data_IF_007442268137
#
_entry.id   IF_007442268137
#
_cell.length_a   1.000
_cell.length_b   1.000
_cell.length_c   1.000
_cell.angle_alpha   90.00
_cell.angle_beta   90.00
_cell.angle_gamma   90.00
#
_symmetry.space_group_name_H-M   'P 1'
#
loop_
_entity.id
_entity.type
_entity.pdbx_description
1 polymer ?
#
# COMPACT_ATOMS: atom_id res chain seq x y z
N UNK A 1 -29.38 -21.51 -20.26
CA UNK A 1 -28.75 -22.60 -19.18
C UNK A 1 -27.08 -22.02 -19.77
N UNK A 2 -26.16 -21.84 -19.19
CA UNK A 2 -24.90 -21.34 -19.32
C UNK A 2 -24.15 -21.47 -18.79
N UNK A 3 -23.52 -22.59 -19.18
CA UNK A 3 -22.17 -22.99 -18.12
C UNK A 3 -21.46 -22.00 -17.92
N UNK A 4 -21.41 -22.39 -16.34
CA UNK A 4 -20.23 -21.25 -15.71
C UNK A 4 -18.50 -21.92 -15.60
N UNK A 5 -17.94 -21.24 -16.36
CA UNK A 5 -16.49 -21.51 -16.56
C UNK A 5 -15.81 -21.80 -15.09
N UNK A 6 -15.07 -23.48 -15.28
CA UNK A 6 -14.64 -23.85 -14.07
C UNK A 6 -13.29 -23.38 -13.76
N UNK A 7 -13.25 -22.36 -12.69
CA UNK A 7 -11.89 -21.84 -12.27
C UNK A 7 -10.42 -22.81 -12.26
N UNK A 8 -10.24 -23.21 -13.52
CA UNK A 8 -8.81 -23.95 -13.26
C UNK A 8 -7.68 -23.60 -12.43
N UNK A 9 -7.39 -22.42 -11.49
CA UNK A 9 -6.92 -22.61 -10.33
C UNK A 9 -7.23 -23.38 -8.78
N UNK A 10 -8.26 -24.31 -9.05
CA UNK A 10 -8.21 -24.90 -7.80
C UNK A 10 -7.91 -26.39 -7.85
N UNK A 11 -7.56 -26.71 -9.36
CA UNK A 11 -6.65 -28.21 -9.21
C UNK A 11 -5.43 -27.94 -8.83
N UNK A 12 -4.34 -27.13 -9.03
CA UNK A 12 -2.60 -27.03 -8.48
C UNK A 12 -2.30 -27.38 -6.98
N UNK A 13 -3.61 -27.83 -6.18
CA UNK A 13 -2.95 -28.26 -4.85
C UNK A 13 -3.84 -29.83 -4.66
N UNK A 14 -2.50 -30.59 -5.42
CA UNK A 14 -2.95 -32.27 -5.20
C UNK A 14 -1.83 -32.60 -4.49
N UNK A 15 -2.18 -33.20 -3.31
CA UNK A 15 -1.67 -34.34 -2.78
C UNK A 15 0.06 -34.21 -1.81
N UNK A 16 -0.29 -33.91 -0.51
CA UNK A 16 1.11 -34.37 0.50
C UNK A 16 1.32 -35.86 0.05
N UNK A 17 2.35 -36.33 -0.11
CA UNK A 17 2.66 -37.53 -0.06
C UNK A 17 3.06 -38.73 -1.29
N UNK A 18 3.55 -38.07 -2.31
CA UNK A 18 4.00 -38.45 -3.46
C UNK A 18 5.56 -38.49 -2.91
N UNK A 19 6.83 -39.36 -2.41
CA UNK A 19 8.05 -38.97 -3.12
C UNK A 19 8.76 -38.98 -4.41
N UNK A 20 9.28 -37.95 -4.92
CA UNK A 20 9.93 -37.24 -5.88
C UNK A 20 10.62 -38.73 -6.60
N UNK A 21 10.55 -39.41 -7.83
CA UNK A 21 11.73 -40.46 -8.02
C UNK A 21 13.20 -39.97 -8.33
N UNK A 22 13.64 -40.69 -6.95
CA UNK A 22 15.37 -40.41 -6.93
C UNK A 22 16.05 -40.49 -7.93
N UNK A 23 16.15 -39.84 -8.84
CA UNK A 23 17.37 -40.00 -10.30
C UNK A 23 17.36 -38.87 -10.49
N UNK A 24 18.60 -38.48 -9.97
CA UNK A 24 19.49 -37.46 -11.20
C UNK A 24 19.64 -35.99 -11.34
N UNK A 25 18.54 -35.41 -10.02
CA UNK A 25 19.18 -33.74 -10.14
C UNK A 25 20.17 -33.36 -9.50
N UNK A 26 21.14 -33.20 -10.16
CA UNK A 26 22.50 -32.49 -9.98
C UNK A 26 22.18 -30.89 -9.82
N UNK A 27 22.03 -30.69 -8.04
CA UNK A 27 21.87 -29.33 -7.31
C UNK A 27 21.45 -28.04 -7.57
N UNK A 28 21.51 -27.64 -8.88
CA UNK A 28 20.90 -26.45 -9.27
C UNK A 28 19.59 -26.20 -9.92
N UNK A 29 18.67 -27.26 -9.85
CA UNK A 29 17.32 -26.94 -10.46
C UNK A 29 16.81 -26.84 -8.98
N UNK A 30 16.90 -27.13 -7.48
CA UNK A 30 16.21 -26.63 -6.69
C UNK A 30 16.32 -25.13 -5.97
N UNK A 31 17.76 -25.03 -6.80
CA UNK A 31 18.33 -23.28 -6.20
C UNK A 31 17.69 -22.60 -7.28
N UNK A 32 17.59 -22.69 -8.67
CA UNK A 32 16.53 -22.15 -9.54
C UNK A 32 15.07 -21.82 -8.97
N UNK A 33 14.43 -22.81 -9.11
CA UNK A 33 12.81 -22.71 -8.47
C UNK A 33 13.07 -21.17 -6.84
N UNK A 34 13.75 -21.49 -6.17
CA UNK A 34 13.87 -20.98 -4.94
C UNK A 34 14.18 -19.59 -5.58
N UNK A 35 14.91 -19.28 -6.10
CA UNK A 35 15.42 -18.29 -6.37
C UNK A 35 14.09 -17.68 -7.38
N UNK A 36 13.66 -18.11 -8.34
CA UNK A 36 12.39 -17.43 -9.25
C UNK A 36 11.31 -16.83 -8.03
N UNK A 37 11.14 -18.08 -7.17
CA UNK A 37 9.89 -17.52 -5.68
C UNK A 37 10.50 -15.89 -5.15
N UNK A 38 11.94 -16.30 -4.82
CA UNK A 38 12.89 -14.89 -4.04
C UNK A 38 12.46 -13.43 -5.41
N UNK A 39 12.73 -14.04 -6.25
CA UNK A 39 12.27 -12.40 -7.27
C UNK A 39 11.53 -12.35 -7.56
N UNK A 40 10.25 -12.73 -7.70
CA UNK A 40 8.83 -12.74 -7.11
C UNK A 40 8.39 -11.55 -6.05
N UNK A 41 8.93 -10.45 -5.81
CA UNK A 41 8.49 -10.08 -5.05
C UNK A 41 7.25 -8.62 -4.99
N UNK A 42 6.47 -8.22 -3.97
CA UNK A 42 5.12 -7.55 -4.37
C UNK A 42 5.62 -6.43 -4.93
N UNK A 43 6.13 -5.97 -6.14
CA UNK A 43 6.30 -4.95 -6.70
C UNK A 43 5.31 -5.10 -7.87
N UNK A 44 4.18 -3.93 -8.58
CA UNK A 44 2.92 -4.01 -9.59
C UNK A 44 3.87 -4.26 -10.72
N UNK A 45 5.25 -3.36 -10.88
CA UNK A 45 5.66 -3.67 -12.34
C UNK A 45 6.66 -4.68 -12.93
N UNK A 46 6.69 -5.71 -11.76
CA UNK A 46 7.45 -6.78 -11.67
C UNK A 46 6.53 -8.51 -11.79
N UNK A 47 5.47 -8.16 -11.40
CA UNK A 47 5.02 -9.48 -10.91
C UNK A 47 3.21 -8.94 -10.87
N UNK A 48 2.38 -9.53 -11.85
CA UNK A 48 0.24 -9.81 -12.33
C UNK A 48 0.05 -10.43 -11.16
N UNK A 49 0.95 -11.53 -10.51
CA UNK A 49 0.81 -12.29 -9.32
C UNK A 49 0.25 -11.12 -7.86
N UNK A 50 0.35 -9.89 -7.63
CA UNK A 50 -0.17 -9.16 -6.92
C UNK A 50 -1.08 -7.86 -7.35
N UNK A 51 -1.30 -7.60 -8.98
CA UNK A 51 -2.43 -6.89 -9.30
C UNK A 51 -3.98 -7.59 -8.73
N UNK A 52 -4.07 -6.98 -8.33
CA UNK A 52 -5.95 -7.55 -7.37
C UNK A 52 -6.86 -6.69 -8.57
N UNK A 53 -7.21 -7.41 -9.15
CA UNK A 53 -8.73 -6.84 -9.89
C UNK A 53 -9.34 -6.43 -9.46
N UNK A 54 -9.60 -5.15 -9.53
CA UNK A 54 -10.96 -3.94 -8.90
C UNK A 54 -12.37 -4.58 -9.30
N UNK A 55 -13.33 -4.64 -8.14
CA UNK A 55 -14.38 -5.20 -8.78
C UNK A 55 -15.09 -4.57 -10.18
N UNK A 56 -15.88 -5.01 -10.83
CA UNK A 56 -16.06 -4.32 -11.90
C UNK A 56 -17.70 -3.99 -11.52
N UNK A 57 -17.69 -2.63 -11.46
CA UNK A 57 -18.73 -1.65 -10.73
C UNK A 57 -19.83 -2.22 -11.49
N UNK A 58 -19.52 -2.35 -12.83
CA UNK A 58 -20.96 -2.71 -13.98
C UNK A 58 -21.37 -3.74 -13.36
N UNK A 59 -21.06 -5.19 -13.23
CA UNK A 59 -21.21 -6.53 -12.30
C UNK A 59 -22.21 -6.48 -11.57
N UNK A 60 -22.07 -5.67 -10.46
CA UNK A 60 -22.96 -5.36 -9.55
C UNK A 60 -24.12 -4.89 -9.37
N UNK A 61 -24.19 -3.82 -10.52
CA UNK A 61 -25.83 -3.08 -11.01
C UNK A 61 -26.44 -4.45 -11.64
N UNK A 62 -25.62 -5.33 -12.53
CA UNK A 62 -26.28 -6.31 -13.02
C UNK A 62 -26.92 -7.17 -12.22
N UNK A 63 -26.42 -7.59 -11.07
CA UNK A 63 -26.52 -8.72 -10.12
C UNK A 63 -27.57 -8.08 -9.14
N UNK A 64 -28.00 -6.82 -9.25
CA UNK A 64 -28.67 -5.92 -8.22
C UNK A 64 -30.13 -5.31 -9.04
N UNK A 65 -29.82 -5.68 -10.27
CA UNK A 65 -30.99 -5.88 -11.62
C UNK A 65 -31.76 -6.87 -11.26
N UNK A 66 -31.37 -8.48 -10.92
CA UNK A 66 -31.91 -9.68 -10.82
C UNK A 66 -32.18 -10.00 -9.47
N UNK A 67 -32.71 -9.27 -8.75
CA UNK A 67 -33.68 -9.98 -7.37
C UNK A 67 -32.60 -11.00 -6.44
N UNK A 68 -31.86 -11.11 -6.72
CA UNK A 68 -31.22 -12.13 -5.69
C UNK A 68 -29.79 -11.13 -5.12
N UNK A 69 -30.34 -10.13 -4.13
CA UNK A 69 -29.49 -9.54 -3.43
C UNK A 69 -29.08 -10.69 -2.43
N UNK A 70 -27.78 -11.16 -2.67
CA UNK A 70 -27.74 -12.34 -1.15
C UNK A 70 -27.23 -11.45 -0.14
N UNK A 71 -27.93 -11.52 0.74
CA UNK A 71 -28.05 -10.56 2.28
C UNK A 71 -26.46 -10.93 2.52
N UNK A 72 -26.09 -10.32 3.34
CA UNK A 72 -24.68 -10.21 3.37
C UNK A 72 -24.77 -11.22 4.70
N UNK A 73 -23.39 -11.91 5.41
CA UNK A 73 -23.39 -12.76 6.11
C UNK A 73 -23.70 -12.07 7.47
N UNK A 74 -24.33 -12.84 8.00
CA UNK A 74 -25.27 -11.98 9.50
C UNK A 74 -23.89 -12.14 10.22
N UNK A 75 -24.44 -11.16 11.02
CA UNK A 75 -22.86 -11.10 12.15
C UNK A 75 -22.27 -11.70 13.09
N UNK A 76 -23.78 -12.23 13.89
CA UNK A 76 -23.48 -13.39 14.76
C UNK A 76 -22.89 -15.04 14.19
N UNK A 77 -22.77 -14.74 12.79
CA UNK A 77 -22.19 -16.28 12.27
C UNK A 77 -20.80 -15.86 11.41
N UNK A 78 -20.02 -14.36 11.19
CA UNK A 78 -18.83 -13.73 11.23
C UNK A 78 -18.08 -13.83 12.79
N UNK A 79 -18.92 -13.51 13.59
CA UNK A 79 -18.29 -13.75 15.44
C UNK A 79 -18.32 -15.08 15.69
N UNK A 80 -18.63 -15.84 15.79
CA UNK A 80 -18.47 -17.44 15.40
C UNK A 80 -17.02 -17.80 14.57
N UNK A 81 -17.18 -17.40 13.34
CA UNK A 81 -16.41 -17.59 12.40
C UNK A 81 -15.01 -17.02 12.58
N UNK A 82 -14.68 -15.59 13.55
CA UNK A 82 -13.63 -15.11 14.19
C UNK A 82 -13.59 -15.63 15.18
N UNK A 83 -14.15 -16.56 16.30
CA UNK A 83 -13.63 -17.05 17.66
C UNK A 83 -12.90 -18.27 17.02
N UNK A 84 -13.46 -19.04 15.90
CA UNK A 84 -13.10 -20.53 15.25
C UNK A 84 -12.08 -20.32 14.61
N UNK A 85 -11.70 -19.38 13.84
CA UNK A 85 -10.38 -19.02 13.31
C UNK A 85 -9.01 -18.70 14.16
N UNK A 86 -9.49 -18.27 15.52
CA UNK A 86 -8.24 -17.99 16.52
C UNK A 86 -8.15 -19.79 17.61
N UNK A 87 -9.01 -20.54 17.54
CA UNK A 87 -9.34 -21.96 17.99
C UNK A 87 -8.58 -22.76 16.89
N UNK A 88 -9.19 -23.29 15.79
CA UNK A 88 -8.91 -24.11 14.93
C UNK A 88 -8.72 -23.76 13.25
N UNK A 89 -8.05 -23.29 12.79
CA UNK A 89 -7.76 -22.07 11.68
C UNK A 89 -7.67 -23.57 10.43
N UNK A 90 -7.97 -24.67 10.68
CA UNK A 90 -7.79 -25.73 9.13
C UNK A 90 -9.11 -25.93 8.93
N UNK A 91 -10.03 -26.35 10.21
CA UNK A 91 -11.60 -26.36 10.19
C UNK A 91 -11.57 -25.45 9.24
N UNK A 92 -11.85 -24.30 10.11
CA UNK A 92 -12.61 -22.97 9.80
C UNK A 92 -12.27 -22.06 8.56
N UNK A 93 -11.13 -22.58 8.09
CA UNK A 93 -10.66 -22.10 6.76
C UNK A 93 -11.51 -22.97 5.58
N UNK A 94 -11.83 -24.05 6.05
CA UNK A 94 -12.55 -24.97 5.08
C UNK A 94 -14.53 -24.55 4.93
N UNK A 95 -14.60 -23.69 6.01
CA UNK A 95 -15.90 -23.30 6.49
C UNK A 95 -15.89 -21.73 5.46
N UNK A 96 -14.99 -20.57 5.78
CA UNK A 96 -14.65 -19.80 5.66
C UNK A 96 -14.86 -19.62 3.43
N UNK A 97 -14.11 -20.83 3.49
CA UNK A 97 -13.76 -20.99 1.58
C UNK A 97 -15.87 -21.56 1.06
N UNK A 98 -16.06 -22.44 1.55
CA UNK A 98 -17.34 -22.59 1.53
C UNK A 98 -17.83 -21.32 1.74
N UNK A 99 -18.39 -20.18 2.63
CA UNK A 99 -19.07 -18.96 2.36
C UNK A 99 -18.47 -18.10 1.17
N UNK A 100 -17.32 -17.87 0.99
CA UNK A 100 -16.57 -17.11 -0.06
C UNK A 100 -16.97 -17.18 -1.31
N UNK A 101 -17.80 -19.12 -1.79
CA UNK A 101 -18.42 -19.26 -2.63
C UNK A 101 -19.74 -18.56 -3.47
N UNK A 102 -20.06 -17.78 -2.37
CA UNK A 102 -21.53 -17.44 -1.90
C UNK A 102 -21.65 -16.02 -1.72
N UNK A 103 -20.38 -15.62 -1.23
CA UNK A 103 -19.87 -13.83 -1.41
C UNK A 103 -18.63 -13.61 -1.41
N UNK A 104 -17.68 -13.73 -2.25
CA UNK A 104 -16.80 -13.81 -2.82
C UNK A 104 -16.13 -12.66 -2.70
N UNK A 105 -16.96 -11.39 -2.29
CA UNK A 105 -16.41 -10.10 -2.01
C UNK A 105 -16.58 -9.72 -0.75
N UNK A 106 -17.11 -10.31 0.18
CA UNK A 106 -16.87 -9.86 1.55
C UNK A 106 -15.72 -9.80 2.01
N UNK A 107 -15.68 -9.02 3.05
CA UNK A 107 -13.88 -8.55 3.66
C UNK A 107 -13.89 -8.70 4.65
N UNK A 108 -14.95 -9.46 5.47
CA UNK A 108 -15.01 -10.32 6.66
C UNK A 108 -14.27 -11.47 6.61
N UNK A 109 -14.66 -12.10 5.39
CA UNK A 109 -14.30 -13.57 5.18
C UNK A 109 -13.17 -13.73 4.23
N UNK A 110 -12.97 -12.87 3.63
CA UNK A 110 -11.19 -12.97 2.87
C UNK A 110 -10.42 -12.82 3.99
N UNK A 111 -10.13 -11.59 5.15
CA UNK A 111 -9.72 -11.57 5.85
C UNK A 111 -9.64 -12.31 7.14
N UNK A 112 -10.82 -13.04 7.09
CA UNK A 112 -10.76 -14.60 7.99
C UNK A 112 -9.60 -15.74 7.23
N UNK A 113 -10.07 -15.39 5.70
CA UNK A 113 -9.25 -16.55 4.90
C UNK A 113 -7.62 -16.07 4.93
N UNK A 114 -7.46 -14.79 5.07
CA UNK A 114 -5.81 -14.43 5.08
C UNK A 114 -5.66 -15.02 6.41
N UNK A 115 -6.09 -14.62 7.72
CA UNK A 115 -5.62 -15.15 9.31
C UNK A 115 -5.50 -16.92 9.11
N UNK A 116 -6.64 -17.29 8.87
CA UNK A 116 -6.20 -18.71 8.83
C UNK A 116 -5.61 -19.69 8.01
N UNK A 117 -5.16 -19.06 6.72
CA UNK A 117 -4.52 -19.46 6.22
C UNK A 117 -2.56 -19.43 6.47
N UNK A 118 -2.65 -18.04 7.03
CA UNK A 118 -1.73 -17.54 8.00
C UNK A 118 -1.14 -18.72 8.68
N UNK A 119 -2.21 -18.93 9.84
CA UNK A 119 -2.54 -19.96 11.32
C UNK A 119 -1.82 -21.45 11.29
N UNK A 120 -2.57 -21.77 9.78
CA UNK A 120 -2.12 -23.36 9.14
C UNK A 120 -0.32 -23.26 9.20
N UNK A 121 -0.05 -22.34 7.97
CA UNK A 121 1.44 -22.30 7.89
C UNK A 121 2.26 -21.86 8.71
N UNK A 122 1.98 -20.99 9.81
CA UNK A 122 3.23 -20.27 10.24
C UNK A 122 4.14 -21.23 11.12
N UNK A 123 4.24 -22.18 11.56
CA UNK A 123 5.13 -23.54 11.65
C UNK A 123 5.32 -24.53 10.27
N UNK A 124 5.03 -24.38 9.33
CA UNK A 124 4.87 -24.98 8.24
C UNK A 124 6.89 -25.20 8.17
N UNK A 125 7.08 -26.52 8.75
CA UNK A 125 9.02 -27.22 7.84
C UNK A 125 9.08 -26.87 6.38
N UNK A 126 8.14 -26.59 5.32
CA UNK A 126 8.68 -26.43 4.06
C UNK A 126 8.42 -25.15 3.61
N UNK A 127 9.85 -24.23 3.34
CA UNK A 127 9.62 -23.11 3.12
C UNK A 127 9.19 -22.74 2.04
N UNK A 128 9.00 -23.45 0.70
CA UNK A 128 7.95 -22.94 -0.34
C UNK A 128 6.64 -22.93 0.03
N UNK A 129 6.16 -23.96 0.80
CA UNK A 129 4.92 -23.77 0.79
C UNK A 129 4.18 -22.96 2.05
N UNK A 130 5.16 -22.71 2.48
CA UNK A 130 4.85 -21.29 3.47
C UNK A 130 5.07 -19.74 3.18
N UNK A 131 5.91 -19.85 1.78
CA UNK A 131 5.55 -18.28 1.15
C UNK A 131 4.69 -18.41 0.58
N UNK A 132 4.00 -19.63 -0.71
CA UNK A 132 3.14 -19.87 -1.02
C UNK A 132 1.91 -19.19 0.04
N UNK A 133 2.15 -19.78 0.96
CA UNK A 133 0.52 -19.32 1.69
C UNK A 133 0.56 -18.15 1.66
N UNK A 134 1.68 -17.58 2.77
CA UNK A 134 1.88 -16.48 3.15
C UNK A 134 1.49 -15.35 2.02
N UNK A 135 1.42 -15.47 0.62
CA UNK A 135 1.55 -14.64 -0.08
C UNK A 135 0.06 -14.76 -0.53
N UNK A 136 -0.55 -15.71 -0.11
CA UNK A 136 -2.23 -15.82 -0.66
C UNK A 136 -2.45 -15.68 0.83
N UNK A 137 -2.14 -15.43 2.04
CA UNK A 137 -2.97 -14.71 2.96
C UNK A 137 -2.78 -13.09 2.68
N UNK A 138 -1.74 -13.00 2.28
CA UNK A 138 -1.45 -11.59 1.83
C UNK A 138 -2.47 -10.77 0.85
N UNK A 139 -2.65 -11.69 -0.21
CA UNK A 139 -3.45 -11.05 -1.27
C UNK A 139 -5.25 -11.34 -1.16
N UNK A 140 -5.56 -12.19 -0.08
CA UNK A 140 -6.61 -11.87 0.80
C UNK A 140 -6.89 -11.13 1.85
N UNK A 141 -5.85 -10.36 2.64
CA UNK A 141 -5.82 -9.35 3.43
C UNK A 141 -6.00 -8.17 2.66
N UNK A 142 -4.93 -7.90 1.73
CA UNK A 142 -5.49 -6.53 0.43
C UNK A 142 -7.03 -6.90 0.31
N UNK A 143 -7.04 -8.03 -0.47
CA UNK A 143 -8.56 -8.38 -1.50
C UNK A 143 -9.58 -7.61 0.13
N UNK A 144 -9.62 -8.13 0.80
CA UNK A 144 -10.62 -7.95 1.97
C UNK A 144 -10.54 -5.69 1.98
N UNK A 145 -9.42 -5.30 2.38
CA UNK A 145 -9.60 -3.87 2.41
C UNK A 145 -9.94 -3.34 1.17
N UNK A 146 -9.53 -3.51 -0.06
CA UNK A 146 -10.18 -3.56 -1.22
C UNK A 146 -11.37 -3.32 -1.30
N UNK A 147 -11.98 -4.67 -1.06
CA UNK A 147 -13.52 -4.87 -1.23
C UNK A 147 -14.27 -4.34 -0.23
N UNK A 148 -13.86 -2.73 0.25
CA UNK A 148 -14.90 -2.07 1.38
C UNK A 148 -14.97 -2.87 2.66
N UNK A 149 -13.70 -3.13 2.98
CA UNK A 149 -13.35 -3.78 4.23
C UNK A 149 -12.46 -3.03 5.49
N UNK A 150 -12.14 -1.30 5.14
CA UNK A 150 -11.62 -0.60 5.35
C UNK A 150 -11.60 -0.62 6.92
N UNK A 151 -10.75 -1.12 7.77
CA UNK A 151 -11.02 -0.92 9.49
C UNK A 151 -9.86 -0.91 9.82
N UNK A 152 -9.91 -0.55 11.18
CA UNK A 152 -8.37 -0.90 12.04
C UNK A 152 -7.77 -2.23 12.51
N UNK A 153 -9.20 -3.24 12.17
CA UNK A 153 -8.57 -4.72 12.58
C UNK A 153 -8.03 -4.59 11.24
N UNK A 154 -8.78 -4.68 9.99
CA UNK A 154 -8.44 -5.72 9.13
C UNK A 154 -7.20 -4.98 8.19
N UNK A 155 -6.60 -3.23 8.86
CA UNK A 155 -5.56 -2.84 8.60
C UNK A 155 -4.41 -3.56 9.65
N UNK A 156 -4.64 -3.83 10.96
CA UNK A 156 -3.76 -4.27 12.00
C UNK A 156 -3.18 -5.74 11.12
N UNK A 157 -4.11 -6.60 10.92
CA UNK A 157 -3.74 -7.55 10.67
C UNK A 157 -3.20 -8.05 9.01
N UNK A 158 -3.81 -6.85 8.09
CA UNK A 158 -2.72 -6.79 6.59
C UNK A 158 -1.26 -6.62 6.45
N UNK A 159 -1.26 -5.40 8.17
CA UNK A 159 0.31 -5.19 8.08
C UNK A 159 0.76 -6.22 8.96
N UNK A 160 -0.06 -6.81 9.19
CA UNK A 160 1.40 -7.90 10.29
C UNK A 160 1.45 -8.96 9.33
N UNK A 161 0.36 -9.34 8.11
CA UNK A 161 0.60 -10.34 7.51
C UNK A 161 1.93 -10.03 7.06
N UNK A 162 1.74 -8.67 5.72
CA UNK A 162 2.84 -8.06 4.79
C UNK A 162 3.95 -7.97 5.62
N UNK A 163 4.20 -7.70 6.81
CA UNK A 163 5.36 -7.58 7.38
C UNK A 163 6.36 -8.66 7.80
N UNK A 164 5.43 -9.95 8.13
CA UNK A 164 5.91 -11.55 8.15
C UNK A 164 6.54 -11.75 6.89
N UNK A 165 5.43 -11.57 5.67
CA UNK A 165 6.11 -12.39 4.61
C UNK A 165 7.60 -11.30 3.76
N UNK A 166 7.55 -9.57 4.49
CA UNK A 166 8.99 -8.74 3.54
C UNK A 166 9.65 -9.91 4.85
N UNK A 167 9.52 -9.73 6.25
CA UNK A 167 10.95 -10.99 6.88
C UNK A 167 11.53 -11.81 6.34
N UNK A 168 10.58 -12.86 6.15
CA UNK A 168 10.88 -14.02 5.16
C UNK A 168 11.48 -14.18 3.66
N UNK A 169 11.31 -12.75 2.77
CA UNK A 169 12.38 -12.52 1.84
C UNK A 169 12.95 -12.11 2.14
N UNK A 170 13.50 -11.31 3.21
CA UNK A 170 14.79 -11.06 3.60
C UNK A 170 15.72 -12.22 4.06
N UNK A 171 15.09 -13.08 5.20
CA UNK A 171 15.97 -14.19 5.37
C UNK A 171 16.35 -15.42 4.13
N UNK A 172 15.22 -15.52 3.17
CA UNK A 172 15.54 -16.11 2.09
C UNK A 172 16.45 -15.53 0.81
N UNK A 173 16.70 -14.26 0.80
CA UNK A 173 17.60 -13.85 -0.03
C UNK A 173 19.08 -14.19 0.85
N UNK A 174 18.81 -13.76 2.41
CA UNK A 174 20.25 -14.38 3.08
C UNK A 174 21.21 -15.97 2.54
N UNK A 175 19.95 -16.35 2.72
CA UNK A 175 20.32 -18.09 2.35
C UNK A 175 20.65 -17.89 1.23
N UNK A 176 19.60 -17.72 -0.03
CA UNK A 176 20.49 -17.94 -1.03
C UNK A 176 21.81 -17.07 -1.60
N UNK A 177 22.01 -15.81 -1.17
CA UNK A 177 23.55 -15.04 -1.19
C UNK A 177 24.49 -16.41 -1.16
N UNK A 178 24.19 -17.10 0.40
CA UNK A 178 25.22 -17.81 0.57
C UNK A 178 25.54 -19.18 -0.03
N UNK A 179 24.68 -19.31 -0.81
CA UNK A 179 24.10 -20.87 -1.78
C UNK A 179 25.19 -20.33 -3.20
N UNK A 180 24.39 -19.03 -3.83
CA UNK A 180 25.17 -18.35 -5.24
C UNK A 180 27.07 -17.75 -5.12
N UNK A 181 27.64 -18.82 -5.00
CA UNK A 181 29.12 -18.85 -5.25
C UNK A 181 29.42 -19.08 -6.35
N UNK A 182 30.35 -17.98 -6.75
CA UNK A 182 31.20 -18.54 -7.72
C UNK A 182 30.60 -17.50 -8.98
N UNK A 183 31.76 -17.78 -10.11
CA UNK A 183 31.49 -16.80 -11.42
C UNK A 183 30.40 -17.28 -12.43
N UNK A 184 30.07 -18.60 -12.79
CA UNK A 184 28.64 -19.14 -13.13
C UNK A 184 27.36 -18.54 -12.86
N UNK A 185 27.24 -17.92 -11.40
CA UNK A 185 25.86 -17.54 -11.03
C UNK A 185 25.95 -16.42 -10.94
N UNK A 186 27.26 -15.33 -11.57
CA UNK A 186 27.15 -13.74 -11.24
C UNK A 186 25.95 -13.56 -11.54
N UNK A 187 25.21 -13.61 -12.72
CA UNK A 187 24.25 -12.99 -13.62
C UNK A 187 22.71 -13.01 -12.52
N UNK A 188 22.34 -14.46 -11.69
CA UNK A 188 21.77 -14.42 -11.16
C UNK A 188 21.58 -13.68 -9.48
N UNK A 189 23.16 -14.21 -8.98
CA UNK A 189 23.32 -13.32 -7.84
C UNK A 189 22.91 -11.72 -7.82
N UNK A 190 23.55 -11.08 -9.11
CA UNK A 190 23.04 -9.45 -9.47
C UNK A 190 21.83 -9.31 -9.22
N UNK A 191 20.82 -10.64 -10.14
CA UNK A 191 19.23 -10.22 -10.03
C UNK A 191 19.16 -10.57 -8.39
N UNK A 192 19.23 -11.43 -7.54
CA UNK A 192 18.69 -11.12 -6.24
C UNK A 192 19.43 -10.08 -5.42
N UNK A 193 20.77 -9.88 -6.10
CA UNK A 193 21.08 -8.12 -4.65
C UNK A 193 20.24 -6.97 -5.37
N UNK A 194 19.74 -6.96 -6.17
CA UNK A 194 18.60 -6.06 -6.89
C UNK A 194 17.32 -6.33 -6.57
N UNK A 195 16.86 -7.17 -6.30
CA UNK A 195 15.76 -8.10 -5.65
C UNK A 195 16.19 -6.97 -4.26
N UNK A 196 16.83 -8.36 -3.55
CA UNK A 196 17.05 -7.58 -1.42
C UNK A 196 17.18 -6.01 -1.46
N UNK A 197 17.84 -5.13 -2.54
CA UNK A 197 17.72 -4.04 -2.35
C UNK A 197 16.08 -3.26 -2.55
N UNK A 198 15.55 -4.15 -3.45
CA UNK A 198 13.89 -3.62 -3.43
C UNK A 198 12.89 -3.91 -2.12
N UNK A 199 13.30 -5.71 -1.87
CA UNK A 199 12.54 -5.69 -0.59
C UNK A 199 13.26 -4.97 0.77
N UNK A 200 14.44 -4.52 0.92
CA UNK A 200 14.91 -3.80 1.66
C UNK A 200 14.00 -2.24 1.89
N UNK A 201 14.19 -1.65 0.43
CA UNK A 201 13.41 -0.36 0.48
C UNK A 201 11.96 -0.90 0.86
N UNK A 202 11.23 -1.38 0.71
CA UNK A 202 9.60 -1.81 0.94
C UNK A 202 9.34 -1.98 2.58
N UNK A 203 10.95 -3.05 3.33
CA UNK A 203 10.99 -3.23 4.70
C UNK A 203 11.12 -1.70 5.37
N UNK A 204 11.61 -0.89 5.42
CA UNK A 204 11.96 0.70 5.63
C UNK A 204 10.46 1.52 5.73
N UNK A 205 9.61 0.89 5.01
CA UNK A 205 8.48 1.80 5.17
C UNK A 205 7.33 1.06 5.95
N UNK A 206 8.04 -0.16 6.80
CA UNK A 206 7.39 -0.65 7.91
C UNK A 206 6.96 0.30 8.95
N UNK A 207 8.14 0.74 9.50
CA UNK A 207 8.03 1.33 10.61
C UNK A 207 6.98 2.21 10.73
N UNK A 208 7.07 3.39 9.61
CA UNK A 208 6.33 4.27 9.92
C UNK A 208 4.36 3.94 10.03
N UNK A 209 3.99 3.20 8.65
CA UNK A 209 3.25 2.49 8.51
C UNK A 209 2.71 1.72 9.92
N UNK A 210 3.68 1.04 10.42
CA UNK A 210 3.14 0.46 12.20
C UNK A 210 3.07 2.04 13.00
N UNK A 211 3.77 2.99 13.05
CA UNK A 211 3.63 4.01 13.96
C UNK A 211 2.10 4.43 13.59
N UNK A 212 1.93 4.98 12.25
CA UNK A 212 0.43 5.41 12.25
C UNK A 212 -0.78 4.66 12.76
N UNK A 213 -0.81 3.21 12.72
CA UNK A 213 -1.93 1.77 13.10
C UNK A 213 -1.90 2.03 14.52
N UNK A 214 -0.58 2.21 15.40
CA UNK A 214 -0.26 2.28 16.61
C UNK A 214 -1.11 3.59 17.41
N UNK A 215 -0.57 4.68 16.38
CA UNK A 215 -1.46 6.24 16.97
C UNK A 215 -2.79 6.02 16.72
N UNK A 216 -3.61 5.79 15.50
CA UNK A 216 -4.88 4.87 15.53
C UNK A 216 -5.94 4.43 16.63
N UNK A 217 -4.71 2.93 17.10
CA UNK A 217 -5.34 2.39 17.48
C UNK A 217 -6.21 2.70 19.73
N UNK A 218 -4.72 3.61 19.66
CA UNK A 218 -4.55 4.87 21.51
C UNK A 218 -6.12 5.53 20.98
N UNK A 219 -6.49 5.77 19.35
CA UNK A 219 -7.69 6.98 19.37
C UNK A 219 -8.84 6.19 18.78
N UNK A 220 -8.97 5.37 18.41
CA UNK A 220 -10.44 4.76 18.01
C UNK A 220 -10.96 3.85 18.67
N UNK A 221 -10.04 3.55 20.11
CA UNK A 221 -10.36 2.45 21.00
C UNK A 221 -11.41 1.19 20.57
N UNK A 222 -10.29 0.75 19.48
CA UNK A 222 -11.35 -0.21 18.83
C UNK A 222 -11.33 -1.71 19.66
N UNK A 223 -12.85 -2.08 19.98
CA UNK A 223 -13.19 -3.11 20.61
C UNK A 223 -12.57 -4.34 19.20
N UNK A 224 -12.89 -5.54 19.84
CA UNK A 224 -12.46 -6.80 18.80
C UNK A 224 -13.55 -6.87 17.51
N UNK A 225 -14.48 -6.08 17.64
CA UNK A 225 -15.50 -5.74 16.45
C UNK A 225 -15.13 -4.82 15.51
N UNK A 226 -14.90 -5.17 14.36
CA UNK A 226 -14.29 -4.09 13.69
C UNK A 226 -15.62 -2.82 13.05
N UNK A 227 -15.03 -1.87 13.36
CA UNK A 227 -15.12 -0.46 12.74
C UNK A 227 -15.58 -0.02 11.36
N UNK A 228 -16.02 -0.25 10.09
CA UNK A 228 -15.71 -0.49 9.06
C UNK A 228 -16.16 0.89 8.47
N UNK A 229 -14.81 1.59 7.67
CA UNK A 229 -14.98 3.05 6.59
C UNK A 229 -15.30 2.58 5.57
N UNK A 230 -16.58 2.09 5.42
CA UNK A 230 -17.01 1.90 3.72
C UNK A 230 -16.79 3.15 3.04
N UNK A 231 -16.65 2.77 1.54
CA UNK A 231 -16.18 3.87 0.72
C UNK A 231 -17.91 4.97 0.81
N UNK A 232 -19.06 4.39 0.65
CA UNK A 232 -20.08 5.37 0.86
C UNK A 232 -20.23 5.85 2.27
N UNK A 233 -19.83 5.63 3.46
CA UNK A 233 -19.24 6.58 4.61
C UNK A 233 -18.17 7.45 4.30
N UNK A 234 -17.26 7.08 3.80
CA UNK A 234 -16.25 7.93 2.86
C UNK A 234 -16.53 8.83 2.48
N UNK A 235 -17.32 9.19 1.61
CA UNK A 235 -18.13 9.70 0.49
C UNK A 235 -19.34 11.00 1.27
N UNK A 236 -20.17 10.28 2.18
CA UNK A 236 -20.41 10.91 3.30
C UNK A 236 -20.21 12.01 3.98
N UNK A 237 -18.97 11.47 4.47
CA UNK A 237 -18.03 12.45 5.77
C UNK A 237 -17.18 13.63 4.89
N UNK A 238 -16.91 13.49 3.45
CA UNK A 238 -16.25 14.09 2.82
C UNK A 238 -18.04 15.49 2.28
N UNK A 239 -18.83 14.49 1.85
CA UNK A 239 -20.20 15.85 1.44
C UNK A 239 -20.35 16.84 2.48
N UNK A 240 -20.63 15.93 3.80
CA UNK A 240 -21.09 16.82 5.03
C UNK A 240 -19.44 17.71 5.70
N UNK A 241 -18.54 17.86 5.08
CA UNK A 241 -17.24 18.75 5.32
C UNK A 241 -17.65 19.75 4.26
N UNK A 242 -17.71 19.59 2.74
CA UNK A 242 -18.33 20.43 1.97
C UNK A 242 -19.98 21.19 1.96
N UNK A 243 -20.63 20.79 2.58
CA UNK A 243 -21.65 21.12 3.12
C UNK A 243 -21.46 22.25 4.42
N UNK A 244 -20.53 22.50 5.13
CA UNK A 244 -20.17 22.99 6.14
C UNK A 244 -20.73 22.65 7.32
N UNK A 245 -20.32 21.33 7.51
CA UNK A 245 -21.14 20.42 8.41
C UNK A 245 -20.56 19.20 8.89
N UNK A 246 -19.03 19.74 9.61
CA UNK A 246 -17.84 19.08 9.85
C UNK A 246 -18.04 18.22 11.09
N UNK A 247 -19.39 18.73 11.85
CA UNK A 247 -19.66 17.94 13.14
C UNK A 247 -20.86 16.86 13.35
N UNK A 248 -21.36 16.41 11.57
CA UNK A 248 -22.06 15.93 11.87
C UNK A 248 -21.54 14.14 11.70
N UNK A 249 -22.30 13.27 12.06
CA UNK A 249 -22.36 11.70 12.85
C UNK A 249 -22.26 10.76 11.24
N UNK A 250 -21.30 10.45 10.89
CA UNK A 250 -21.28 9.16 10.01
C UNK A 250 -21.05 7.83 10.59
N UNK A 251 -22.03 7.33 10.93
CA UNK A 251 -21.48 5.75 11.72
C UNK A 251 -21.53 6.38 13.27
N UNK A 252 -20.22 6.16 13.40
CA UNK A 252 -19.54 6.00 14.96
C UNK A 252 -18.88 7.52 15.38
N UNK A 253 -18.36 8.33 14.21
CA UNK A 253 -17.69 9.25 14.65
C UNK A 253 -18.13 10.12 13.40
N UNK A 254 -17.62 11.91 13.68
CA UNK A 254 -17.99 12.59 12.79
C UNK A 254 -17.67 12.88 12.03
N UNK A 255 -18.03 13.39 10.76
CA UNK A 255 -17.29 13.66 9.44
C UNK A 255 -15.72 13.72 9.78
N UNK A 256 -15.56 14.80 10.33
CA UNK A 256 -13.97 15.43 10.63
C UNK A 256 -13.26 14.68 10.94
N UNK A 257 -13.45 12.92 11.84
CA UNK A 257 -12.93 12.30 12.57
C UNK A 257 -13.07 11.39 11.42
N UNK A 258 -13.92 10.74 10.76
CA UNK A 258 -14.07 9.74 9.95
C UNK A 258 -12.71 10.12 8.80
N UNK A 259 -12.65 11.44 8.18
CA UNK A 259 -11.66 11.57 7.31
C UNK A 259 -10.34 11.66 7.78
N UNK A 260 -10.25 12.27 8.62
CA UNK A 260 -9.03 12.53 9.58
C UNK A 260 -8.51 10.77 9.82
N UNK A 261 -9.24 9.72 10.53
CA UNK A 261 -8.49 8.27 10.27
C UNK A 261 -8.13 7.50 8.97
N UNK A 262 -9.38 7.91 7.89
CA UNK A 262 -9.06 7.26 6.83
C UNK A 262 -8.17 8.12 6.33
N UNK A 263 -7.82 9.15 6.01
CA UNK A 263 -6.84 9.80 5.78
C UNK A 263 -4.70 9.01 6.09
N UNK A 264 -5.53 8.97 7.50
CA UNK A 264 -4.41 8.58 8.43
C UNK A 264 -4.24 6.86 8.25
N UNK A 265 -5.04 5.77 7.91
CA UNK A 265 -4.87 4.70 6.86
C UNK A 265 -4.30 4.92 5.54
N UNK A 266 -4.96 5.67 5.14
CA UNK A 266 -4.84 5.87 3.35
C UNK A 266 -3.23 5.81 3.48
N UNK A 267 -2.34 7.19 4.28
CA UNK A 267 -0.87 7.50 4.27
C UNK A 267 0.01 6.11 4.68
N UNK A 268 -0.63 5.54 5.71
CA UNK A 268 0.19 3.97 5.58
C UNK A 268 -0.39 2.81 4.55
N UNK A 269 -1.25 2.94 4.10
CA UNK A 269 -1.66 2.03 2.86
C UNK A 269 -1.20 2.43 1.61
N UNK A 270 -0.50 3.61 1.35
CA UNK A 270 -0.01 4.18 0.16
C UNK A 270 1.49 3.84 -0.02
N UNK A 271 2.39 3.11 1.45
CA UNK A 271 3.34 2.79 1.34
C UNK A 271 3.30 0.95 1.14
N UNK A 272 2.86 0.62 0.59
CA UNK A 272 2.62 -0.47 0.22
C UNK A 272 2.20 -0.75 -1.06
N UNK A 273 2.44 -1.52 -2.20
CA UNK A 273 2.32 -1.71 -3.33
C UNK A 273 1.21 -2.07 -3.77
N UNK A 274 1.06 -3.47 -3.14
CA UNK A 274 0.16 -4.30 -3.65
C UNK A 274 -1.88 -3.27 -3.18
N UNK A 275 -1.48 -2.58 -1.94
CA UNK A 275 -3.14 -1.44 -1.88
C UNK A 275 -2.78 -0.57 -2.56
N UNK A 276 -2.03 -0.19 -3.89
CA UNK A 276 -2.45 0.65 -4.68
C UNK A 276 -3.63 0.98 -4.99
N UNK A 277 -4.60 -0.21 -5.77
CA UNK A 277 -5.84 0.09 -5.76
C UNK A 277 -7.29 0.43 -5.27
N UNK A 278 -6.53 0.28 -3.72
CA UNK A 278 -7.45 0.89 -2.52
C UNK A 278 -7.14 2.37 -2.58
N UNK A 279 -5.98 2.78 -2.54
CA UNK A 279 -5.59 4.61 -2.47
C UNK A 279 -6.31 5.06 -3.74
N UNK A 280 -6.68 4.66 -5.20
CA UNK A 280 -7.45 4.67 -5.85
C UNK A 280 -8.84 5.43 -5.56
N UNK A 281 -9.32 4.28 -5.06
CA UNK A 281 -11.17 4.07 -4.37
C UNK A 281 -10.92 5.23 -3.20
N UNK A 282 -10.19 5.01 -2.44
CA UNK A 282 -10.16 5.83 -1.07
C UNK A 282 -10.10 7.13 -1.51
N UNK A 283 -9.15 7.59 -2.44
CA UNK A 283 -9.01 8.90 -3.13
C UNK A 283 -10.40 9.47 -4.09
N UNK A 284 -11.32 8.74 -4.67
CA UNK A 284 -12.29 8.65 -5.53
C UNK A 284 -13.39 8.84 -4.59
N UNK A 285 -13.65 8.80 -3.23
CA UNK A 285 -14.38 8.51 -2.42
C UNK A 285 -14.23 10.47 -1.71
N UNK A 286 -13.28 10.55 -1.82
CA UNK A 286 -12.51 12.04 -1.10
C UNK A 286 -12.80 13.13 -2.46
N UNK A 287 -13.93 13.84 -2.41
CA UNK A 287 -13.74 15.22 -3.27
C UNK A 287 -12.70 15.90 -3.37
N UNK A 288 -12.04 16.29 -3.97
CA UNK A 288 -11.02 17.53 -3.92
C UNK A 288 -11.32 19.02 -4.26
N UNK A 289 -13.00 19.32 -4.06
CA UNK A 289 -13.29 20.43 -3.94
C UNK A 289 -12.97 21.84 -3.03
N UNK A 290 -12.73 21.25 -1.55
CA UNK A 290 -12.51 21.22 -0.43
C UNK A 290 -11.10 21.37 -0.59
N UNK A 291 -10.33 22.92 -0.11
CA UNK A 291 -8.84 22.77 0.13
C UNK A 291 -8.35 21.67 1.39
N UNK A 292 -9.08 21.46 2.26
CA UNK A 292 -8.67 20.49 3.25
C UNK A 292 -8.51 19.13 2.59
N UNK A 293 -9.43 18.75 1.65
CA UNK A 293 -9.35 17.61 1.36
C UNK A 293 -8.41 17.27 0.61
N UNK A 294 -8.51 18.40 -0.23
CA UNK A 294 -7.54 18.22 -1.30
C UNK A 294 -6.04 18.21 -0.98
N UNK A 295 -5.67 18.86 0.14
CA UNK A 295 -4.38 18.66 0.42
C UNK A 295 -4.05 17.09 1.34
N UNK A 296 -5.34 16.35 1.87
CA UNK A 296 -5.48 15.15 1.70
C UNK A 296 -5.03 13.93 0.82
N UNK A 297 -5.45 14.34 -0.14
CA UNK A 297 -5.22 13.64 -1.13
C UNK A 297 -4.38 13.69 -1.89
N UNK A 298 -3.59 14.92 -2.54
CA UNK A 298 -2.10 15.71 -2.73
C UNK A 298 -1.45 14.79 -1.74
N UNK A 299 -1.27 14.84 -0.55
CA UNK A 299 -0.85 13.94 0.60
C UNK A 299 -0.24 12.55 0.48
N UNK A 300 -1.52 12.08 0.31
CA UNK A 300 -1.71 10.30 0.39
C UNK A 300 -0.85 9.98 -1.17
N UNK A 301 -1.74 10.94 -2.39
CA UNK A 301 -0.97 10.49 -3.91
C UNK A 301 0.81 10.80 -3.70
N UNK A 302 1.56 11.68 -2.98
CA UNK A 302 2.78 11.82 -2.51
C UNK A 302 3.47 10.75 -2.29
N UNK A 303 2.35 10.69 -0.77
CA UNK A 303 3.27 9.55 -0.63
C UNK A 303 3.50 8.30 -1.38
N UNK A 304 2.16 7.67 -2.16
CA UNK A 304 2.59 6.96 -3.00
C UNK A 304 3.67 6.96 -4.39
N UNK A 305 3.71 7.90 -4.65
CA UNK A 305 4.68 8.59 -5.92
C UNK A 305 6.21 8.86 -5.43
N UNK A 306 6.33 9.08 -4.18
CA UNK A 306 7.70 8.93 -3.16
C UNK A 306 7.93 7.39 -3.29
N UNK A 307 7.11 6.51 -2.41
CA UNK A 307 7.71 5.13 -2.63
C UNK A 307 7.61 4.66 -4.22
N UNK A 308 6.87 5.12 -4.87
CA UNK A 308 7.40 4.81 -6.60
C UNK A 308 8.95 5.24 -7.11
N UNK A 309 9.02 6.65 -6.76
CA UNK A 309 10.20 7.07 -7.08
C UNK A 309 11.34 6.79 -6.39
N UNK A 310 11.22 5.96 -4.93
CA UNK A 310 12.78 5.25 -4.86
C UNK A 310 12.68 3.86 -5.23
N UNK A 311 11.82 3.67 -5.41
CA UNK A 311 11.77 2.30 -6.42
C UNK A 311 12.51 2.75 -7.82
N UNK A 312 12.05 3.40 -8.82
CA UNK A 312 12.39 3.65 -9.57
C UNK A 312 14.54 4.07 -9.39
N UNK A 313 14.42 4.82 -8.50
CA UNK A 313 16.21 5.63 -8.19
C UNK A 313 16.52 3.77 -8.23
N UNK A 314 16.06 2.60 -7.42
CA UNK A 314 16.77 1.36 -7.41
C UNK A 314 17.20 0.87 -8.41
N UNK A 315 15.54 1.00 -9.51
CA UNK A 315 15.75 0.15 -10.76
C UNK A 315 16.54 1.07 -11.41
N UNK A 316 17.38 2.11 -11.48
CA UNK A 316 18.16 2.91 -12.72
C UNK A 316 16.72 3.52 -13.78
N UNK A 317 16.18 3.24 -13.08
CA UNK A 317 15.24 4.08 -14.25
C UNK A 317 14.69 5.47 -14.43
N UNK A 318 15.38 6.03 -14.93
CA UNK A 318 15.64 7.46 -15.45
C UNK A 318 14.49 7.91 -15.86
N UNK A 319 13.36 7.15 -16.87
CA UNK A 319 12.48 8.01 -17.44
C UNK A 319 11.15 7.52 -16.77
N UNK A 320 11.31 6.47 -15.93
CA UNK A 320 10.29 6.70 -14.90
C UNK A 320 10.37 7.33 -13.72
N UNK A 321 11.59 8.14 -13.16
CA UNK A 321 11.98 8.60 -11.85
C UNK A 321 11.39 10.34 -12.64
N UNK A 322 11.45 10.66 -14.32
CA UNK A 322 11.47 11.66 -14.52
C UNK A 322 10.28 11.66 -14.80
N UNK A 323 9.14 10.82 -15.24
CA UNK A 323 7.85 10.92 -14.92
C UNK A 323 6.85 10.79 -13.75
N UNK A 324 7.91 9.96 -12.94
CA UNK A 324 6.67 10.15 -11.41
C UNK A 324 7.42 11.86 -10.97
N UNK A 325 8.80 12.24 -11.01
CA UNK A 325 9.13 13.31 -10.67
C UNK A 325 8.35 14.28 -11.19
N UNK A 326 7.87 14.62 -12.37
CA UNK A 326 6.93 15.43 -13.40
C UNK A 326 5.48 15.72 -12.73
N UNK A 327 5.16 14.66 -12.04
CA UNK A 327 3.70 14.37 -11.69
C UNK A 327 3.66 14.86 -10.11
N UNK A 328 4.54 14.33 -9.66
CA UNK A 328 4.92 14.68 -7.95
C UNK A 328 4.96 16.21 -7.83
N UNK A 329 5.56 16.69 -8.95
CA UNK A 329 5.82 18.51 -8.91
C UNK A 329 5.02 19.24 -9.35
N UNK A 330 4.31 18.51 -10.36
CA UNK A 330 3.23 19.36 -10.54
C UNK A 330 1.74 19.37 -9.97
N UNK A 331 1.61 18.43 -9.00
CA UNK A 331 0.38 18.14 -8.28
C UNK A 331 0.33 18.89 -7.32
N UNK A 332 1.77 18.96 -6.13
CA UNK A 332 2.24 19.59 -4.98
C UNK A 332 2.52 21.09 -5.20
N UNK A 333 2.63 21.32 -6.54
CA UNK A 333 2.98 22.95 -6.83
C UNK A 333 1.22 23.52 -7.42
N UNK A 334 0.49 22.95 -7.71
CA UNK A 334 -0.98 23.06 -7.94
C UNK A 334 -1.61 23.18 -6.75
N UNK A 335 -1.10 22.34 -5.42
CA UNK A 335 -1.97 22.31 -4.11
C UNK A 335 -0.92 23.88 -3.19
N UNK A 336 0.08 23.89 -3.49
CA UNK A 336 0.85 25.31 -3.26
C UNK A 336 0.35 26.65 -3.80
N UNK A 337 -0.50 26.29 -4.89
CA UNK A 337 -1.14 27.37 -5.25
C UNK A 337 -2.39 27.74 -4.55
N UNK A 338 -2.79 26.78 -4.44
CA UNK A 338 -4.19 26.76 -3.89
C UNK A 338 -3.95 27.04 -2.06
N UNK A 339 -2.99 27.21 -1.79
CA UNK A 339 -2.26 27.35 -0.61
C UNK A 339 -2.07 28.89 0.04
N UNK A 340 -2.01 29.75 -1.05
CA UNK A 340 -1.61 30.61 -1.08
C UNK A 340 -1.52 32.15 -0.04
N UNK A 341 -3.00 31.80 0.45
CA UNK A 341 -3.72 33.01 1.63
C UNK A 341 -3.60 32.64 2.90
N UNK A 342 -3.27 30.99 2.98
CA UNK A 342 -3.53 30.15 4.18
C UNK A 342 -2.49 29.89 5.13
N UNK A 343 -2.38 29.61 6.35
CA UNK A 343 -0.79 29.25 7.44
C UNK A 343 -1.20 28.07 7.31
N UNK A 344 0.04 27.20 7.88
CA UNK A 344 0.42 25.85 8.33
C UNK A 344 0.68 25.50 9.46
N UNK A 345 -0.72 24.54 9.50
CA UNK A 345 -0.44 23.95 11.04
C UNK A 345 -0.21 22.64 11.16
N UNK A 346 -0.71 21.79 10.13
CA UNK A 346 -0.67 20.00 9.93
C UNK A 346 0.19 19.93 8.83
N UNK A 347 0.79 18.78 9.67
CA UNK A 347 2.15 18.17 8.52
C UNK A 347 1.48 18.01 6.50
N UNK A 348 -0.27 17.54 6.82
CA UNK A 348 -0.39 17.17 5.18
C UNK A 348 -0.48 18.72 4.88
N UNK A 349 -0.33 19.81 5.21
CA UNK A 349 -0.57 20.91 4.37
C UNK A 349 0.62 21.72 4.40
N UNK A 350 1.83 21.02 5.36
CA UNK A 350 3.41 21.73 4.78
C UNK A 350 3.81 20.54 3.34
N UNK A 351 3.10 19.27 3.41
CA UNK A 351 3.87 18.23 2.52
C UNK A 351 3.85 18.46 1.11
N UNK A 352 2.79 19.42 0.74
CA UNK A 352 2.84 20.17 -0.55
C UNK A 352 4.54 20.48 -0.93
N UNK A 353 4.59 21.58 -0.16
CA UNK A 353 6.03 22.49 -0.15
C UNK A 353 6.92 21.31 0.01
N UNK A 354 6.77 20.47 0.95
CA UNK A 354 8.14 19.81 0.82
C UNK A 354 8.77 19.12 -0.34
N UNK A 355 7.53 18.24 -0.47
CA UNK A 355 7.55 17.40 -2.10
C UNK A 355 7.98 18.00 -3.25
N UNK A 356 7.40 19.67 -3.45
CA UNK A 356 8.23 20.10 -4.29
C UNK A 356 9.66 20.13 -4.77
N UNK A 357 10.43 20.01 -3.67
CA UNK A 357 12.19 20.13 -3.27
C UNK A 357 12.48 18.65 -3.32
N UNK A 358 11.86 17.69 -2.61
CA UNK A 358 11.96 16.33 -2.86
C UNK A 358 12.00 15.84 -4.52
N UNK A 359 10.70 16.55 -4.67
CA UNK A 359 10.74 15.93 -6.78
C UNK A 359 12.05 16.54 -7.24
N UNK A 360 12.48 17.47 -7.03
CA UNK A 360 13.43 18.61 -7.41
C UNK A 360 14.93 18.01 -7.05
N UNK A 361 15.16 17.48 -5.77
CA UNK A 361 16.53 16.87 -5.28
C UNK A 361 16.32 15.78 -6.12
N UNK A 362 15.42 14.93 -5.98
CA UNK A 362 15.48 13.41 -6.83
C UNK A 362 15.74 13.19 -8.04
N UNK A 363 15.24 14.31 -9.00
CA UNK A 363 15.01 14.08 -10.42
C UNK A 363 16.21 15.04 -10.98
N UNK A 364 17.55 15.50 -9.73
CA UNK A 364 18.64 16.43 -10.64
C UNK A 364 19.39 16.06 -11.63
N UNK A 365 19.71 16.34 -13.10
CA UNK A 365 19.87 16.28 -13.75
C UNK A 365 19.20 15.04 -14.91
N UNK A 366 18.24 15.01 -14.63
CA UNK A 366 17.15 14.15 -15.26
C UNK A 366 16.71 15.19 -16.37
N UNK A 367 16.79 16.28 -16.07
CA UNK A 367 15.58 17.24 -16.94
C UNK A 367 16.35 18.30 -18.06
N UNK A 368 16.04 18.19 -19.24
CA UNK A 368 16.51 19.59 -20.07
C UNK A 368 15.73 20.65 -20.34
N UNK A 369 16.41 21.54 -21.52
CA UNK A 369 16.02 22.63 -21.50
C UNK A 369 15.57 23.88 -20.75
N UNK A 370 16.06 24.33 -19.52
CA UNK A 370 16.11 24.72 -18.32
C UNK A 370 14.62 24.66 -17.87
N UNK A 371 14.54 23.20 -17.84
CA UNK A 371 13.32 22.91 -16.67
C UNK A 371 13.65 22.08 -15.45
N UNK A 372 14.90 21.61 -15.01
CA UNK A 372 15.38 21.87 -13.55
C UNK A 372 15.87 23.18 -13.09
N UNK A 373 16.06 24.23 -13.90
CA UNK A 373 16.55 25.72 -13.29
C UNK A 373 14.99 26.00 -12.76
N UNK A 374 14.22 26.35 -13.63
CA UNK A 374 12.47 26.24 -13.24
C UNK A 374 11.98 25.40 -11.56
N UNK A 375 12.58 23.94 -12.06
CA UNK A 375 11.89 23.19 -10.73
C UNK A 375 13.08 24.00 -9.30
N UNK A 376 13.80 23.76 -9.67
CA UNK A 376 14.91 24.40 -8.56
C UNK A 376 14.28 26.12 -8.29
N UNK A 377 14.01 26.72 -8.98
CA UNK A 377 13.13 28.46 -8.76
C UNK A 377 11.99 28.07 -8.13
N UNK A 378 11.25 27.25 -8.29
CA UNK A 378 9.88 27.26 -7.78
C UNK A 378 9.87 26.69 -6.48
N UNK A 379 10.94 25.51 -6.81
CA UNK A 379 11.18 24.43 -5.07
C UNK A 379 11.76 25.62 -4.08
N UNK A 380 12.81 26.77 -4.23
CA UNK A 380 13.26 27.64 -3.59
C UNK A 380 12.48 28.09 -2.52
N UNK A 381 11.42 28.98 -3.71
CA UNK A 381 10.48 30.06 -3.64
C UNK A 381 9.22 29.48 -2.61
N UNK A 382 8.80 27.70 -2.74
CA UNK A 382 8.40 27.28 -1.65
C UNK A 382 8.34 27.34 -0.55
N UNK A 383 9.74 26.72 -0.53
CA UNK A 383 10.31 26.53 0.98
C UNK A 383 10.43 27.78 2.04
N UNK A 384 10.50 28.65 1.48
CA UNK A 384 10.83 30.55 1.64
C UNK A 384 9.48 30.48 2.12
N UNK A 385 8.41 30.47 1.74
CA UNK A 385 6.96 30.76 1.41
C UNK A 385 6.61 29.75 2.72
N UNK A 386 7.19 28.45 2.85
CA UNK A 386 6.89 27.53 4.08
C UNK A 386 7.50 27.81 5.44
N UNK A 387 8.78 28.31 5.82
CA UNK A 387 9.26 29.35 6.75
C UNK A 387 8.42 30.14 6.99
N UNK A 388 7.93 31.11 6.52
CA UNK A 388 6.83 32.14 6.81
C UNK A 388 5.82 31.57 7.37
N UNK A 389 4.83 30.80 6.43
CA UNK A 389 3.59 30.56 7.02
C UNK A 389 3.40 29.50 7.45
N UNK A 390 4.55 28.72 8.52
CA UNK A 390 4.46 27.76 9.90
C UNK A 390 4.08 28.20 10.93
N UNK A 391 2.69 28.01 10.98
CA UNK A 391 1.76 28.14 12.10
C UNK A 391 2.14 26.86 13.49
N UNK A 392 2.75 25.93 13.19
CA UNK A 392 3.12 24.23 14.30
C UNK A 392 3.52 25.28 15.33
N UNK A 393 3.34 24.64 16.26
CA UNK A 393 3.77 24.47 17.48
C UNK A 393 5.14 24.73 17.71
N UNK A 394 5.58 23.82 17.45
CA UNK A 394 7.08 23.43 17.68
C UNK A 394 8.09 23.87 16.27
N UNK A 395 7.45 24.90 15.23
CA UNK A 395 7.83 25.54 14.05
C UNK A 395 9.27 24.22 13.13
N UNK A 396 8.60 22.94 13.37
CA UNK A 396 9.40 21.84 12.87
C UNK A 396 9.02 21.56 11.13
N UNK A 397 8.12 22.36 10.70
CA UNK A 397 7.92 22.65 9.40
C UNK A 397 9.20 23.40 8.11
N UNK A 398 9.47 25.02 9.39
CA UNK A 398 10.27 26.06 8.93
C UNK A 398 11.88 25.31 8.96
N UNK A 399 11.94 24.56 10.03
CA UNK A 399 13.06 23.89 10.37
C UNK A 399 13.52 22.68 9.01
N UNK A 400 12.55 22.00 8.77
CA UNK A 400 12.64 21.10 7.44
C UNK A 400 12.96 21.88 6.05
N UNK A 401 12.19 22.72 5.88
CA UNK A 401 12.15 23.68 4.68
C UNK A 401 13.57 24.54 4.58
N UNK A 402 14.29 25.04 6.02
CA UNK A 402 15.88 25.19 5.56
C UNK A 402 16.79 24.19 5.55
N UNK A 403 16.49 23.13 6.08
CA UNK A 403 17.52 22.06 4.97
C UNK A 403 17.43 21.82 4.00
N UNK A 404 15.99 21.71 3.17
CA UNK A 404 16.10 22.03 1.71
C UNK A 404 16.44 23.05 1.10
N UNK A 405 16.45 24.33 1.71
CA UNK A 405 17.03 25.58 1.22
C UNK A 405 18.44 25.53 0.74
N UNK A 406 19.35 25.14 1.72
CA UNK A 406 20.26 24.99 1.91
C UNK A 406 20.49 23.52 0.42
N UNK A 407 20.07 22.75 0.34
CA UNK A 407 20.08 21.85 -0.67
C UNK A 407 20.02 22.31 -2.36
N UNK A 408 19.19 22.99 -2.50
CA UNK A 408 18.51 23.85 -3.26
C UNK A 408 19.07 24.51 -3.62
N UNK A 409 20.01 25.42 -3.02
CA UNK A 409 20.69 26.86 -3.01
C UNK A 409 21.83 26.29 -3.67
N UNK A 410 22.49 25.31 -3.51
CA UNK A 410 23.51 24.67 -3.97
C UNK A 410 23.37 24.41 -5.30
N UNK A 411 22.63 23.03 -5.46
CA UNK A 411 22.14 23.25 -6.70
C UNK A 411 22.01 24.45 -7.87
N UNK A 412 21.23 25.81 -7.22
CA UNK A 412 21.21 26.47 -8.65
C UNK A 412 22.19 27.12 -8.66
N UNK A 413 23.36 26.91 -7.27
CA UNK A 413 24.66 27.90 -7.70
C UNK A 413 25.36 27.03 -8.90
N UNK A 414 25.36 25.75 -8.70
CA UNK A 414 26.01 24.70 -9.58
C UNK A 414 25.27 24.89 -11.48
N UNK A 415 24.21 25.22 -11.20
CA UNK A 415 23.44 25.31 -12.70
C UNK A 415 23.72 26.60 -13.18
N UNK A 416 23.89 27.80 -12.44
CA UNK A 416 24.48 28.71 -13.37
C UNK A 416 25.77 28.95 -13.32
N UNK A 417 26.76 27.66 -12.27
CA UNK A 417 28.07 28.09 -13.24
C UNK A 417 28.55 27.26 -14.29
N UNK A 418 27.61 26.33 -14.91
CA UNK A 418 27.83 25.88 -16.26
C UNK A 418 27.06 26.63 -17.66
#
# INVERSE_FOLDING_TARGET
METVPDPKWVKTMASPNKPLPSDSITGEGPLMVRLEEALSLPIPARSDYWSISLPNVTKRLGSQLFGLVKKDLPDPELDELRKLAAQSPGNTLALIQKQLKFYPYNPSLLMLSAICTHGINVNSANPLGMFSALKLANRDAASALIYDGVSLYNAENFFRLYHLLMERYKRHFDKLHKELRGEKLAIEKAKLDFAETLGWLLADEEAKASNIISHLKKRILSNANPHYFTFARIAKAAEAIEAGKPKEMVGFFNATETITFVYAMAVAFARVPILHPLIDRLLEAMPASNLMLALRRVSISSVRLNLLMKLAVAEKAEERMRQIGRILFQENMAAVNQMEPHGVFQAFEADPFINLATATINTAGLFQGGEQAKMVAVALTAMESLVKKDQSKAKNFAQTAQSHIRVLSNMNREDAAR
#
